data_IF_009857546006
#
_entry.id   IF_009857546006
#
_cell.length_a   1.000
_cell.length_b   1.000
_cell.length_c   1.000
_cell.angle_alpha   90.00
_cell.angle_beta   90.00
_cell.angle_gamma   90.00
#
_symmetry.space_group_name_H-M   'P 1'
#
loop_
_entity.id
_entity.type
_entity.pdbx_description
1 polymer ?
#
# COMPACT_ATOMS: atom_id res chain seq x y z
N UNK A 1 -11.55 8.89 -10.49
CA UNK A 1 -13.01 8.30 -10.62
C UNK A 1 -12.77 7.32 -9.22
N UNK A 2 -13.96 6.81 -8.77
CA UNK A 2 -13.97 5.73 -7.72
C UNK A 2 -14.46 4.56 -8.69
N UNK A 3 -13.97 3.38 -8.20
CA UNK A 3 -14.37 2.03 -8.86
C UNK A 3 -14.88 1.15 -8.75
N UNK A 4 -15.73 1.25 -7.54
CA UNK A 4 -16.61 0.81 -6.70
C UNK A 4 -17.24 1.54 -5.72
N UNK A 5 -18.87 0.82 -6.20
CA UNK A 5 -19.91 1.55 -5.26
C UNK A 5 -20.29 0.53 -3.98
N UNK A 6 -19.64 -0.26 -3.50
CA UNK A 6 -19.04 -0.82 -2.54
C UNK A 6 -19.10 0.41 -1.12
N UNK A 7 -19.92 0.50 -0.22
CA UNK A 7 -20.15 1.43 0.84
C UNK A 7 -19.24 1.38 1.52
N UNK A 8 -18.73 0.24 2.29
CA UNK A 8 -17.64 -0.14 3.45
C UNK A 8 -16.44 0.09 2.91
N UNK A 9 -15.98 -0.35 1.45
CA UNK A 9 -14.92 0.36 1.43
C UNK A 9 -15.02 1.62 1.10
N UNK A 10 -15.70 2.40 0.57
CA UNK A 10 -15.74 4.07 -0.06
C UNK A 10 -15.76 4.39 1.56
N UNK A 11 -16.33 4.07 2.58
CA UNK A 11 -16.11 4.79 3.86
C UNK A 11 -14.94 4.53 4.46
N UNK A 12 -14.04 3.25 4.10
CA UNK A 12 -12.51 3.02 5.05
C UNK A 12 -11.77 4.21 4.10
N UNK A 13 -12.05 4.29 2.61
CA UNK A 13 -11.19 4.54 2.14
C UNK A 13 -11.05 6.06 2.43
N UNK A 14 -12.10 6.81 2.72
CA UNK A 14 -12.73 7.91 3.18
C UNK A 14 -11.82 8.31 4.30
N UNK A 15 -12.06 7.44 5.19
CA UNK A 15 -11.47 7.58 6.60
C UNK A 15 -9.90 7.22 6.57
N UNK A 16 -9.51 6.75 5.82
CA UNK A 16 -7.82 6.38 5.87
C UNK A 16 -7.19 8.05 5.01
N UNK A 17 -8.06 8.10 3.86
CA UNK A 17 -8.06 9.40 3.45
C UNK A 17 -7.81 11.06 4.46
N UNK A 18 -8.96 11.23 5.63
CA UNK A 18 -8.89 11.68 6.35
C UNK A 18 -7.87 12.06 7.62
N UNK A 19 -7.43 10.91 7.66
CA UNK A 19 -6.33 10.33 8.96
C UNK A 19 -4.87 11.04 8.26
N UNK A 20 -4.50 10.33 7.10
CA UNK A 20 -3.67 10.40 6.36
C UNK A 20 -3.07 12.12 5.53
N UNK A 21 -4.15 12.27 5.27
CA UNK A 21 -4.36 13.79 4.74
C UNK A 21 -2.98 13.84 3.43
N UNK A 22 -3.74 13.07 2.29
CA UNK A 22 -3.05 13.11 1.28
C UNK A 22 -3.44 14.05 0.31
N UNK A 23 -2.35 14.28 -0.72
CA UNK A 23 -3.35 15.49 -1.49
C UNK A 23 -4.30 15.38 -2.75
N UNK A 24 -3.81 14.16 -2.88
CA UNK A 24 -4.55 13.29 -3.94
C UNK A 24 -4.95 11.80 -3.84
N UNK A 25 -6.12 11.51 -4.60
CA UNK A 25 -6.71 10.43 -4.26
C UNK A 25 -7.01 9.60 -5.82
N UNK A 26 -5.85 8.45 -5.84
CA UNK A 26 -5.30 7.84 -7.30
C UNK A 26 -6.03 6.47 -7.12
N UNK A 27 -7.41 5.99 -7.97
CA UNK A 27 -8.33 4.91 -7.78
C UNK A 27 -6.81 4.36 -9.02
N UNK A 28 -6.79 2.82 -8.99
CA UNK A 28 -5.76 1.99 -10.12
C UNK A 28 -6.86 1.09 -10.29
N UNK A 29 -6.67 1.58 -11.71
CA UNK A 29 -8.20 1.03 -12.68
C UNK A 29 -7.73 -0.57 -13.78
N UNK A 30 -6.28 -0.95 -13.43
CA UNK A 30 -5.30 -1.72 -14.33
C UNK A 30 -5.48 -1.31 -15.74
N UNK A 31 -5.34 0.10 -16.05
CA UNK A 31 -5.61 0.15 -17.59
C UNK A 31 -3.87 0.50 -18.25
N UNK A 32 -3.30 0.06 -19.02
CA UNK A 32 -2.19 0.67 -19.71
C UNK A 32 -2.02 1.71 -19.57
N UNK A 33 -3.06 2.57 -20.18
CA UNK A 33 -2.51 3.99 -20.41
C UNK A 33 -2.33 4.62 -18.82
N UNK A 34 -3.21 4.74 -17.64
CA UNK A 34 -2.84 4.49 -16.45
C UNK A 34 -1.33 4.16 -15.71
N UNK A 35 -1.11 2.84 -15.90
CA UNK A 35 0.17 2.28 -16.25
C UNK A 35 1.41 3.08 -16.77
N UNK A 36 1.12 3.03 -17.71
CA UNK A 36 2.43 4.30 -18.66
C UNK A 36 2.18 5.79 -17.85
N UNK A 37 1.20 6.46 -17.73
CA UNK A 37 1.06 8.11 -16.93
C UNK A 37 1.98 7.84 -15.35
N UNK A 38 2.22 6.35 -14.82
CA UNK A 38 2.40 5.89 -13.62
C UNK A 38 3.90 6.07 -14.10
N UNK A 39 4.18 5.36 -14.83
CA UNK A 39 5.94 5.46 -15.14
C UNK A 39 6.54 6.69 -15.69
N UNK A 40 5.82 7.33 -16.07
CA UNK A 40 6.09 8.67 -16.83
C UNK A 40 6.41 9.49 -15.38
N UNK A 41 5.80 9.23 -14.77
CA UNK A 41 5.60 9.83 -13.00
C UNK A 41 6.72 9.85 -12.25
N UNK A 42 7.02 8.30 -12.24
CA UNK A 42 7.85 7.68 -11.73
C UNK A 42 9.24 7.95 -12.54
N UNK A 43 9.52 8.23 -13.45
CA UNK A 43 10.91 8.34 -14.38
C UNK A 43 10.73 10.09 -13.96
N UNK A 44 10.04 10.59 -13.77
CA UNK A 44 10.28 12.27 -13.62
C UNK A 44 10.63 12.50 -11.96
N UNK A 45 10.30 11.81 -11.35
CA UNK A 45 10.98 12.03 -10.13
C UNK A 45 12.24 11.40 -9.62
N UNK A 46 12.36 10.53 -11.04
CA UNK A 46 13.99 9.46 -10.53
C UNK A 46 13.86 8.31 -10.12
N UNK A 47 12.53 7.95 -9.39
CA UNK A 47 12.00 6.51 -8.68
C UNK A 47 12.75 5.11 -10.20
N UNK A 48 12.26 5.89 -11.32
CA UNK A 48 12.23 4.99 -12.13
C UNK A 48 13.42 5.45 -13.27
N UNK A 49 14.36 4.38 -13.64
CA UNK A 49 15.36 4.80 -14.69
C UNK A 49 15.28 3.65 -15.73
N UNK A 50 14.68 4.41 -16.86
CA UNK A 50 14.62 3.76 -18.65
C UNK A 50 15.64 3.23 -18.74
N UNK A 51 15.66 2.05 -19.04
CA UNK A 51 17.01 1.08 -19.79
C UNK A 51 17.15 1.11 -21.28
N UNK A 52 18.21 0.87 -21.74
CA UNK A 52 18.12 0.90 -23.63
C UNK A 52 17.17 -0.21 -23.79
N UNK A 53 16.00 0.35 -24.57
CA UNK A 53 15.38 0.23 -25.20
C UNK A 53 15.85 -0.83 -26.58
N UNK A 54 16.81 -0.78 -27.10
CA UNK A 54 17.29 -1.81 -27.88
C UNK A 54 17.86 -3.10 -27.26
N UNK A 55 18.71 -3.23 -25.98
CA UNK A 55 18.79 -4.03 -25.10
C UNK A 55 17.83 -4.99 -24.59
N UNK A 56 17.07 -3.89 -24.34
CA UNK A 56 16.06 -4.28 -22.73
C UNK A 56 14.87 -3.36 -23.05
N UNK A 57 13.89 -3.45 -24.33
CA UNK A 57 12.57 -3.19 -24.28
C UNK A 57 12.04 -3.49 -23.33
N UNK A 58 11.48 -2.26 -22.66
CA UNK A 58 10.38 -2.07 -21.93
C UNK A 58 10.84 -2.50 -20.50
N UNK A 59 12.22 -2.65 -20.36
CA UNK A 59 12.26 -2.48 -18.96
C UNK A 59 13.03 -1.26 -18.13
N UNK A 60 12.86 -1.10 -16.93
CA UNK A 60 13.46 -0.36 -16.12
C UNK A 60 14.04 -0.70 -14.78
N UNK A 61 14.89 0.41 -14.28
CA UNK A 61 15.42 0.27 -13.17
C UNK A 61 15.30 0.68 -12.04
N UNK A 62 15.18 0.19 -11.24
CA UNK A 62 14.62 1.05 -9.43
C UNK A 62 15.53 0.61 -8.51
N UNK A 63 16.45 1.31 -7.69
CA UNK A 63 17.71 1.56 -6.42
C UNK A 63 16.75 1.84 -5.13
N UNK A 64 16.43 1.14 -4.74
CA UNK A 64 16.24 1.28 -2.89
C UNK A 64 17.17 1.77 -2.64
N UNK A 65 17.22 2.77 -1.50
CA UNK A 65 17.92 3.35 0.11
C UNK A 65 18.89 2.20 0.36
N UNK A 66 19.81 2.66 0.42
CA UNK A 66 20.39 1.31 1.37
C UNK A 66 20.43 1.40 2.46
N UNK A 67 19.25 2.17 3.30
CA UNK A 67 18.92 2.01 4.57
C UNK A 67 17.75 1.11 4.44
N UNK A 68 17.07 0.63 2.75
CA UNK A 68 15.68 0.07 2.72
C UNK A 68 15.83 -1.21 3.20
N UNK A 69 15.91 -2.03 4.66
CA UNK A 69 16.43 -3.28 5.06
C UNK A 69 15.13 -3.09 5.98
N UNK A 70 14.07 -4.28 5.32
CA UNK A 70 12.78 -5.02 5.79
C UNK A 70 13.30 -5.84 7.24
N UNK A 71 14.01 -5.16 8.00
CA UNK A 71 14.31 -6.24 9.27
C UNK A 71 13.68 -5.38 10.48
N UNK A 72 12.64 -5.73 10.70
CA UNK A 72 11.93 -4.81 11.91
C UNK A 72 10.83 -5.85 12.71
N UNK A 73 11.62 -6.82 13.31
CA UNK A 73 11.14 -7.75 14.04
C UNK A 73 10.93 -7.12 15.67
N UNK A 74 11.41 -6.18 15.88
CA UNK A 74 11.39 -5.49 17.27
C UNK A 74 9.99 -4.55 17.34
N UNK A 75 9.52 -4.25 16.08
CA UNK A 75 8.43 -3.30 15.89
C UNK A 75 7.51 -3.89 14.96
N UNK A 76 7.46 -5.63 14.66
CA UNK A 76 6.46 -6.25 14.15
C UNK A 76 5.37 -7.19 15.48
N UNK A 77 4.48 -6.59 15.43
CA UNK A 77 3.21 -7.02 16.56
C UNK A 77 2.38 -8.00 15.89
N UNK A 78 1.89 -8.71 16.54
CA UNK A 78 0.75 -9.31 16.19
C UNK A 78 -0.11 -8.56 17.11
N UNK A 79 -1.59 -8.27 17.11
CA UNK A 79 -2.44 -8.08 17.61
C UNK A 79 -3.68 -8.75 17.52
N UNK A 80 -3.56 -9.96 17.80
CA UNK A 80 -5.22 -10.66 17.77
C UNK A 80 -5.53 -10.33 19.59
N UNK A 81 -6.85 -10.93 19.59
CA UNK A 81 -7.71 -10.61 20.53
C UNK A 81 -7.15 -11.16 22.26
N UNK A 82 -6.69 -12.42 22.24
CA UNK A 82 -5.89 -12.69 23.37
C UNK A 82 -4.17 -13.12 22.78
N UNK A 83 -3.31 -12.82 24.06
CA UNK A 83 -1.89 -12.72 23.49
C UNK A 83 -1.64 -14.19 23.16
N UNK A 84 -2.47 -15.27 24.38
CA UNK A 84 -1.92 -16.55 23.65
C UNK A 84 -1.86 -16.80 22.38
N UNK A 85 -2.47 -16.22 21.58
CA UNK A 85 -3.28 -16.71 20.04
C UNK A 85 -1.99 -15.62 18.94
N UNK A 86 -1.18 -15.24 19.69
CA UNK A 86 0.25 -14.71 18.97
C UNK A 86 1.19 -15.49 18.68
N UNK A 87 1.21 -16.47 18.89
CA UNK A 87 1.91 -17.81 18.87
C UNK A 87 3.31 -17.48 19.83
N UNK A 88 4.44 -18.45 20.22
CA UNK A 88 5.55 -18.12 21.23
C UNK A 88 6.70 -17.49 21.00
N UNK A 89 6.61 -16.70 20.24
CA UNK A 89 7.51 -15.76 19.63
C UNK A 89 7.76 -14.62 18.85
N UNK A 90 6.68 -14.34 18.77
CA UNK A 90 5.96 -13.11 18.07
C UNK A 90 5.53 -12.08 19.31
N UNK A 91 5.77 -10.60 18.80
CA UNK A 91 5.54 -9.63 20.14
C UNK A 91 4.20 -9.11 19.33
N UNK A 92 3.48 -9.04 20.75
CA UNK A 92 2.08 -9.15 20.67
C UNK A 92 1.49 -7.94 21.39
N UNK A 93 0.48 -7.08 20.69
CA UNK A 93 -0.10 -5.23 21.26
C UNK A 93 -1.78 -5.88 21.20
N UNK A 94 -2.07 -5.23 22.48
CA UNK A 94 -3.45 -5.11 22.42
C UNK A 94 -3.86 -4.70 21.20
N UNK A 95 -5.11 -4.96 20.37
CA UNK A 95 -5.56 -4.14 19.18
C UNK A 95 -6.28 -3.12 19.36
N UNK A 96 -6.71 -2.78 20.59
CA UNK A 96 -7.43 -1.11 20.75
C UNK A 96 -6.06 -0.17 21.09
N UNK A 97 -5.51 -0.65 21.73
CA UNK A 97 -3.63 -0.02 22.01
C UNK A 97 -2.97 0.54 20.74
N UNK A 98 -2.72 -1.01 20.00
CA UNK A 98 -2.25 -0.39 18.70
C UNK A 98 -2.91 0.35 17.87
N UNK A 99 -4.20 0.41 17.47
CA UNK A 99 -5.10 1.20 16.87
C UNK A 99 -4.72 2.80 16.79
N UNK A 100 -5.05 3.34 18.65
CA UNK A 100 -4.33 4.27 19.04
C UNK A 100 -3.16 4.58 18.87
N UNK A 101 -1.96 3.93 18.64
CA UNK A 101 -0.84 4.28 18.10
C UNK A 101 -0.59 4.57 16.70
N UNK A 102 -1.09 3.61 16.19
CA UNK A 102 -1.05 4.06 14.35
C UNK A 102 -1.83 4.65 13.91
N UNK A 103 -2.91 5.61 14.76
CA UNK A 103 -3.91 6.36 14.40
C UNK A 103 -2.76 7.96 14.79
N UNK A 104 -2.10 8.17 15.61
CA UNK A 104 -1.23 9.11 15.94
C UNK A 104 0.37 8.99 15.08
N UNK A 105 0.53 8.26 14.42
CA UNK A 105 1.39 8.02 13.76
C UNK A 105 1.34 8.71 12.05
N UNK A 106 0.42 7.72 11.82
CA UNK A 106 -0.14 8.30 10.46
C UNK A 106 -1.07 9.29 10.38
N UNK A 107 -1.42 10.15 11.38
CA UNK A 107 -2.15 11.57 11.37
C UNK A 107 -1.34 12.73 10.40
N UNK A 108 -1.68 12.77 9.52
CA UNK A 108 -1.02 13.48 8.00
C UNK A 108 0.37 12.95 7.81
N UNK A 109 -0.19 12.06 7.38
CA UNK A 109 1.33 10.57 6.98
C UNK A 109 1.60 11.28 5.51
N UNK A 110 0.67 11.41 5.02
CA UNK A 110 0.54 11.74 3.75
C UNK A 110 0.82 12.74 2.95
N UNK A 111 0.62 14.33 3.57
CA UNK A 111 0.88 15.11 3.42
C UNK A 111 1.53 15.16 2.49
N UNK A 112 1.66 16.14 1.29
CA UNK A 112 2.36 16.27 -0.18
C UNK A 112 2.33 14.78 -0.53
N UNK A 113 1.86 14.00 -1.03
CA UNK A 113 1.84 12.91 -1.33
C UNK A 113 0.36 12.11 -2.14
N UNK A 114 0.16 11.78 -3.30
CA UNK A 114 -0.78 10.98 -3.39
C UNK A 114 -0.72 9.23 -3.17
N UNK A 115 -2.50 9.33 -2.62
CA UNK A 115 -3.02 7.96 -2.03
C UNK A 115 -3.24 6.99 -3.18
N UNK A 116 -2.48 6.13 -3.06
CA UNK A 116 -3.21 4.79 -4.33
C UNK A 116 -4.04 3.79 -3.55
N UNK A 117 -5.35 4.04 -4.19
CA UNK A 117 -6.31 2.65 -3.73
C UNK A 117 -6.19 1.75 -4.86
N UNK A 118 -5.87 0.63 -4.84
CA UNK A 118 -4.75 -0.34 -5.48
C UNK A 118 -5.96 -1.95 -5.13
N UNK A 119 -6.69 -2.19 -6.01
CA UNK A 119 -7.94 -3.45 -6.09
C UNK A 119 -6.92 -4.37 -5.92
N UNK A 120 -6.94 -5.50 -5.31
CA UNK A 120 -5.94 -6.73 -5.79
C UNK A 120 -6.61 -7.96 -5.57
N UNK A 121 -6.22 -9.17 -6.35
CA UNK A 121 -6.98 -10.43 -5.66
C UNK A 121 -5.73 -10.88 -5.38
N UNK A 122 -5.74 -12.03 -4.68
CA UNK A 122 -4.95 -13.50 -3.66
C UNK A 122 -5.65 -14.33 -4.72
N UNK A 123 -4.92 -14.75 -5.81
CA UNK A 123 -5.44 -15.96 -6.48
C UNK A 123 -5.82 -15.53 -7.72
N UNK A 124 -6.25 -16.74 -8.47
CA UNK A 124 -7.13 -16.78 -9.73
C UNK A 124 -9.12 -15.78 -9.36
N UNK A 125 -9.14 -15.04 -10.08
CA UNK A 125 -10.08 -14.46 -10.13
C UNK A 125 -11.46 -15.80 -10.33
N UNK A 126 -12.54 -15.61 -9.63
CA UNK A 126 -13.56 -16.14 -9.96
C UNK A 126 -13.56 -17.26 -9.41
N UNK A 127 -11.87 -17.75 -8.01
CA UNK A 127 -11.95 -19.29 -7.85
C UNK A 127 -12.57 -18.93 -5.83
N UNK A 128 -13.25 -20.09 -6.07
CA UNK A 128 -13.91 -19.78 -4.70
C UNK A 128 -12.70 -20.06 -3.53
N UNK A 129 -11.25 -19.92 -3.72
CA UNK A 129 -10.39 -19.93 -2.97
C UNK A 129 -9.52 -18.43 -2.62
N UNK A 130 -9.96 -17.55 -3.97
CA UNK A 130 -9.35 -16.21 -4.21
C UNK A 130 -9.73 -14.87 -2.80
N UNK A 131 -8.99 -14.44 -2.84
CA UNK A 131 -8.87 -12.91 -1.56
C UNK A 131 -9.42 -12.04 -2.42
N UNK A 132 -9.88 -10.77 -1.95
CA UNK A 132 -9.94 -9.70 -3.07
C UNK A 132 -9.14 -8.79 -1.77
N UNK A 133 -8.71 -7.94 -1.88
CA UNK A 133 -8.45 -6.27 -1.00
C UNK A 133 -7.96 -5.27 -1.61
#
# INVERSE_FOLDING_TARGET
MKLTDNVHILKWVDEMAALTKPDEIVWIDGSEEQLEKLRHEAMGTGELIKLNEEKLPGCYLHRSDVNDVARVEDRTFICSKRKEDAGPTNNWMDPEEMYKKLYEIYDGSMKGRTMYVIPYSMGVVGSDFAKYG
#
